data_IF_803378792381
#
_entry.id   IF_803378792381
#
_cell.length_a   1.000
_cell.length_b   1.000
_cell.length_c   1.000
_cell.angle_alpha   90.00
_cell.angle_beta   90.00
_cell.angle_gamma   90.00
#
_symmetry.space_group_name_H-M   'P 1'
#
loop_
_entity.id
_entity.type
_entity.pdbx_description
1 polymer ?
#
# COMPACT_ATOMS: atom_id res chain seq x y z
N UNK A 1 -6.52 16.46 -43.67
CA UNK A 1 -5.48 17.12 -43.00
C UNK A 1 -5.23 17.03 -41.58
N UNK A 2 -7.08 17.71 -41.08
CA UNK A 2 -6.36 17.78 -39.62
C UNK A 2 -6.48 16.57 -38.67
N UNK A 3 -7.31 15.33 -39.22
CA UNK A 3 -6.45 14.03 -38.20
C UNK A 3 -5.49 13.62 -38.30
N UNK A 4 -4.23 13.84 -39.44
CA UNK A 4 -3.02 13.26 -39.84
C UNK A 4 -2.47 14.30 -38.95
N UNK A 5 -2.74 15.37 -39.34
CA UNK A 5 -2.21 16.77 -37.53
C UNK A 5 -2.21 16.28 -36.66
N UNK A 6 -3.76 16.13 -35.91
CA UNK A 6 -4.02 15.40 -34.66
C UNK A 6 -3.33 14.42 -34.15
N UNK A 7 -3.00 13.26 -34.91
CA UNK A 7 -2.35 12.52 -34.55
C UNK A 7 -1.27 12.55 -34.12
N UNK A 8 -0.34 12.90 -34.93
CA UNK A 8 1.63 13.70 -35.26
C UNK A 8 1.46 14.13 -33.96
N UNK A 9 0.72 15.30 -33.10
CA UNK A 9 0.86 15.87 -32.28
C UNK A 9 0.53 15.06 -31.39
N UNK A 10 -0.69 14.27 -31.63
CA UNK A 10 -0.60 13.69 -30.35
C UNK A 10 0.60 12.10 -29.57
N UNK A 11 1.47 11.60 -31.01
CA UNK A 11 2.03 10.93 -30.47
C UNK A 11 3.62 11.40 -29.85
N UNK A 12 3.79 12.75 -30.57
CA UNK A 12 4.31 13.74 -29.38
C UNK A 12 4.81 14.36 -28.36
N UNK A 13 3.63 14.21 -27.93
CA UNK A 13 2.84 14.35 -26.56
C UNK A 13 3.04 13.39 -25.61
N UNK A 14 2.33 11.81 -26.48
CA UNK A 14 2.79 10.94 -25.91
C UNK A 14 4.58 10.53 -25.32
N UNK A 15 5.45 10.80 -26.45
CA UNK A 15 6.50 10.82 -25.94
C UNK A 15 7.47 11.56 -25.14
N UNK A 16 6.87 12.86 -25.50
CA UNK A 16 7.42 13.85 -24.05
C UNK A 16 6.82 13.16 -22.72
N UNK A 17 5.64 12.97 -22.44
CA UNK A 17 4.98 12.32 -21.40
C UNK A 17 6.27 10.91 -20.83
N UNK A 18 6.17 10.22 -21.46
CA UNK A 18 7.05 9.11 -21.17
C UNK A 18 8.80 9.30 -20.67
N UNK A 19 8.90 10.08 -21.73
CA UNK A 19 10.48 11.28 -21.15
C UNK A 19 10.61 11.68 -19.93
N UNK A 20 9.44 12.59 -19.91
CA UNK A 20 9.37 13.34 -18.12
C UNK A 20 8.88 12.30 -17.05
N UNK A 21 8.13 10.95 -17.84
CA UNK A 21 8.29 9.74 -16.50
C UNK A 21 9.28 9.18 -16.40
N UNK A 22 10.60 9.19 -17.56
CA UNK A 22 11.39 8.14 -16.91
C UNK A 22 12.85 9.13 -15.89
N UNK A 23 12.09 10.41 -16.47
CA UNK A 23 12.99 11.23 -15.65
C UNK A 23 12.87 11.71 -13.94
N UNK A 24 11.63 12.12 -13.63
CA UNK A 24 10.99 11.85 -12.31
C UNK A 24 11.19 10.58 -11.76
N UNK A 25 10.72 9.35 -12.76
CA UNK A 25 11.21 7.63 -11.91
C UNK A 25 12.37 7.90 -11.24
N UNK A 26 13.37 8.06 -12.25
CA UNK A 26 14.67 8.28 -12.19
C UNK A 26 15.01 8.50 -10.52
N UNK A 27 14.34 9.86 -10.72
CA UNK A 27 14.81 10.93 -9.75
C UNK A 27 14.13 10.05 -8.04
N UNK A 28 12.51 9.75 -8.63
CA UNK A 28 12.01 9.18 -7.43
C UNK A 28 13.02 8.01 -6.59
N UNK A 29 13.27 7.43 -7.56
CA UNK A 29 14.02 5.81 -7.10
C UNK A 29 15.47 6.12 -6.44
N UNK A 30 16.42 6.96 -7.05
CA UNK A 30 17.48 7.54 -6.20
C UNK A 30 17.32 8.15 -5.24
N UNK A 31 15.99 8.90 -4.89
CA UNK A 31 15.69 9.48 -3.54
C UNK A 31 15.13 8.35 -2.32
N UNK A 32 14.94 7.28 -2.75
CA UNK A 32 14.45 6.40 -1.99
C UNK A 32 16.23 5.43 -1.10
N UNK A 33 16.75 5.57 -2.03
CA UNK A 33 18.42 4.99 -2.08
C UNK A 33 18.69 5.70 -0.81
N UNK A 34 18.12 6.90 -0.48
CA UNK A 34 19.22 8.25 0.28
C UNK A 34 18.88 8.09 1.21
N UNK A 35 19.07 8.75 2.58
CA UNK A 35 18.64 8.89 3.78
C UNK A 35 18.10 10.58 3.68
N UNK A 36 17.30 11.07 3.68
CA UNK A 36 16.57 12.22 3.38
C UNK A 36 16.35 12.63 4.76
N UNK A 37 17.04 14.00 5.75
CA UNK A 37 15.95 14.71 6.88
C UNK A 37 15.46 15.99 6.46
N UNK A 38 15.73 16.72 5.16
CA UNK A 38 15.19 18.05 4.83
C UNK A 38 13.78 17.67 4.61
N UNK A 39 12.70 18.08 5.91
CA UNK A 39 11.53 18.09 5.61
C UNK A 39 10.85 18.88 4.19
N UNK A 40 11.10 19.57 3.66
CA UNK A 40 10.98 20.45 2.25
C UNK A 40 11.28 19.77 0.92
N UNK A 41 12.33 19.01 1.21
CA UNK A 41 12.86 17.66 0.30
C UNK A 41 12.23 16.68 0.28
N UNK A 42 11.32 16.55 1.68
CA UNK A 42 10.47 15.25 1.55
C UNK A 42 9.24 15.78 0.79
N UNK A 43 9.09 17.08 1.04
CA UNK A 43 7.24 17.50 0.31
C UNK A 43 7.55 17.32 -0.94
N UNK A 44 8.75 17.69 -1.56
CA UNK A 44 9.08 17.80 -2.54
C UNK A 44 9.36 16.46 -3.34
N UNK A 45 9.66 15.01 -2.75
CA UNK A 45 10.02 13.75 -2.88
C UNK A 45 8.18 13.71 -3.45
N UNK A 46 7.76 14.16 -2.59
CA UNK A 46 5.74 13.22 -2.17
C UNK A 46 5.59 14.13 -3.49
N UNK A 47 5.53 14.96 -3.67
CA UNK A 47 4.58 15.80 -4.79
C UNK A 47 5.34 15.32 -6.66
N UNK A 48 6.65 14.89 -6.36
CA UNK A 48 7.47 13.96 -7.51
C UNK A 48 6.65 12.45 -7.53
N UNK A 49 6.29 11.91 -6.54
CA UNK A 49 5.94 10.33 -6.58
C UNK A 49 4.58 10.83 -7.11
N UNK A 50 3.33 11.73 -6.65
CA UNK A 50 2.29 12.13 -6.84
C UNK A 50 2.26 12.16 -8.80
N UNK A 51 2.96 13.05 -8.84
CA UNK A 51 3.19 13.28 -10.29
C UNK A 51 3.47 12.29 -11.02
N UNK A 52 4.43 11.47 -10.49
CA UNK A 52 4.68 10.27 -11.59
C UNK A 52 3.35 8.80 -11.51
N UNK A 53 2.71 8.93 -10.15
CA UNK A 53 1.81 8.12 -10.58
C UNK A 53 0.59 8.82 -11.70
N UNK A 54 0.42 9.82 -11.06
CA UNK A 54 -0.85 10.47 -12.51
C UNK A 54 -0.30 10.13 -13.99
N UNK A 55 0.95 10.28 -13.89
CA UNK A 55 1.32 10.87 -15.41
C UNK A 55 1.17 8.85 -16.00
N UNK A 56 2.06 7.89 -14.86
CA UNK A 56 1.35 6.37 -15.09
C UNK A 56 0.34 6.30 -15.57
N UNK A 57 -0.78 6.46 -14.94
CA UNK A 57 -2.33 6.55 -15.03
C UNK A 57 -2.74 6.61 -16.28
N UNK A 58 -2.41 7.93 -16.93
CA UNK A 58 -2.88 8.30 -18.06
C UNK A 58 -2.02 7.83 -19.34
N UNK A 59 -0.80 7.53 -18.89
CA UNK A 59 -0.05 6.78 -20.04
C UNK A 59 -0.77 5.37 -20.03
N UNK A 60 -0.82 4.55 -19.10
CA UNK A 60 -1.60 3.19 -19.10
C UNK A 60 -3.27 3.56 -19.91
N UNK A 61 -3.47 4.49 -19.68
CA UNK A 61 -4.87 4.56 -20.55
C UNK A 61 -4.83 4.85 -21.80
N UNK A 62 -3.74 5.77 -22.68
CA UNK A 62 -3.43 6.08 -23.87
C UNK A 62 -3.30 4.27 -24.56
N UNK A 63 -2.38 3.52 -23.84
CA UNK A 63 -1.88 2.24 -24.44
C UNK A 63 -2.73 1.52 -24.41
N UNK A 64 -4.66 1.19 -23.70
CA UNK A 64 -4.87 0.19 -23.89
C UNK A 64 -6.31 0.58 -24.73
N UNK A 65 -6.26 2.02 -24.72
CA UNK A 65 -7.46 2.59 -25.97
C UNK A 65 -6.36 2.49 -27.04
N UNK A 66 -5.22 2.05 -27.54
CA UNK A 66 -4.76 2.44 -28.96
C UNK A 66 -5.03 0.66 -29.33
N UNK A 67 -4.73 -0.09 -28.25
CA UNK A 67 -5.26 -1.76 -28.68
C UNK A 67 -6.54 -2.03 -28.92
N UNK A 68 -7.62 -1.29 -27.95
CA UNK A 68 -9.38 -1.66 -27.89
C UNK A 68 -9.45 -1.26 -29.36
N UNK A 69 -8.81 -0.14 -30.19
CA UNK A 69 -8.94 0.27 -31.47
C UNK A 69 -8.72 -0.77 -32.39
N UNK A 70 -7.87 -1.67 -32.26
CA UNK A 70 -6.87 -2.24 -33.14
C UNK A 70 -7.98 -4.10 -33.10
N UNK A 71 -8.63 -4.40 -32.14
CA UNK A 71 -8.80 -5.60 -31.96
C UNK A 71 -10.60 -5.62 -31.84
N UNK A 72 -11.14 -5.12 -33.09
CA UNK A 72 -12.10 -4.95 -33.30
C UNK A 72 -12.99 -5.93 -34.06
N UNK A 73 -11.77 -7.04 -34.52
CA UNK A 73 -12.37 -7.89 -35.81
C UNK A 73 -12.55 -9.77 -35.23
N UNK A 74 -12.17 -9.50 -33.69
CA UNK A 74 -12.48 -11.23 -33.13
C UNK A 74 -12.70 -11.41 -31.57
N UNK A 75 -14.16 -10.91 -31.94
CA UNK A 75 -14.92 -12.21 -31.14
C UNK A 75 -16.57 -12.29 -31.15
N UNK A 76 -16.44 -13.68 -32.33
CA UNK A 76 -18.05 -13.90 -32.66
C UNK A 76 -18.73 -13.83 -31.85
N UNK A 77 -19.90 -13.83 -31.77
CA UNK A 77 -20.89 -13.75 -30.99
C UNK A 77 -21.52 -15.49 -30.68
N UNK A 78 -21.23 -16.02 -29.21
CA UNK A 78 -22.06 -16.66 -28.86
C UNK A 78 -23.32 -16.42 -27.90
N UNK A 79 -24.44 -16.36 -28.26
CA UNK A 79 -25.48 -16.09 -26.92
C UNK A 79 -25.89 -17.17 -25.93
N UNK A 80 -25.40 -16.81 -24.92
CA UNK A 80 -26.24 -18.13 -24.26
C UNK A 80 -26.95 -17.10 -22.96
N UNK A 81 -28.27 -16.89 -22.61
CA UNK A 81 -28.84 -17.19 -21.56
C UNK A 81 -28.34 -16.88 -20.10
N UNK A 82 -27.96 -15.72 -19.42
CA UNK A 82 -27.92 -15.68 -18.00
C UNK A 82 -27.54 -14.71 -16.94
N UNK A 83 -28.83 -14.28 -16.86
CA UNK A 83 -29.24 -12.84 -16.34
C UNK A 83 -28.07 -11.95 -15.11
N UNK A 84 -26.97 -12.08 -15.56
CA UNK A 84 -26.28 -12.26 -14.17
C UNK A 84 -24.66 -11.31 -14.84
N UNK A 85 -24.98 -11.59 -16.14
CA UNK A 85 -23.62 -10.24 -16.88
C UNK A 85 -23.95 -8.88 -16.76
N UNK A 86 -23.94 -8.21 -15.33
CA UNK A 86 -23.22 -6.83 -15.87
C UNK A 86 -22.46 -6.18 -16.72
N UNK A 87 -22.92 -5.77 -18.21
CA UNK A 87 -22.50 -5.17 -18.89
C UNK A 87 -21.26 -4.82 -18.06
N UNK A 88 -20.27 -4.61 -19.03
CA UNK A 88 -19.03 -3.32 -18.88
C UNK A 88 -19.74 -2.40 -19.65
N UNK A 89 -20.11 -1.02 -19.12
CA UNK A 89 -20.44 -0.09 -19.41
C UNK A 89 -19.73 -0.05 -20.84
N UNK A 90 -20.38 -0.55 -21.54
CA UNK A 90 -20.17 -0.23 -23.22
C UNK A 90 -20.51 1.32 -23.32
N UNK A 91 -19.76 1.21 -23.43
CA UNK A 91 -19.34 3.26 -23.73
C UNK A 91 -20.57 3.43 -24.93
N UNK A 92 -22.07 3.12 -24.67
CA UNK A 92 -23.30 3.16 -25.79
C UNK A 92 -22.19 4.60 -26.25
N UNK A 93 -22.44 4.49 -27.55
CA UNK A 93 -22.30 5.38 -28.58
C UNK A 93 -22.46 7.20 -28.24
N UNK A 94 -21.71 7.95 -27.14
CA UNK A 94 -22.11 9.24 -26.46
C UNK A 94 -21.10 9.82 -27.19
N UNK A 95 -21.32 10.63 -28.08
CA UNK A 95 -20.09 11.69 -28.61
C UNK A 95 -18.64 11.77 -28.59
N UNK A 96 -18.14 10.68 -29.79
CA UNK A 96 -16.57 10.70 -29.57
C UNK A 96 -15.77 11.63 -29.75
N UNK A 97 -16.53 13.00 -29.70
CA UNK A 97 -16.11 14.31 -29.33
C UNK A 97 -15.52 14.70 -27.81
N UNK A 98 -16.25 13.85 -27.26
CA UNK A 98 -16.72 14.32 -25.95
C UNK A 98 -15.16 13.73 -25.14
N UNK A 99 -15.56 12.17 -24.87
CA UNK A 99 -14.43 11.55 -24.61
C UNK A 99 -12.93 11.71 -25.41
N UNK A 100 -12.77 12.15 -26.66
CA UNK A 100 -11.84 12.52 -27.04
C UNK A 100 -11.19 13.96 -26.08
N UNK A 101 -11.97 14.73 -25.98
CA UNK A 101 -11.50 16.03 -25.37
C UNK A 101 -11.53 16.08 -24.05
N UNK A 102 -12.01 14.94 -23.87
CA UNK A 102 -11.69 14.70 -21.94
C UNK A 102 -10.31 14.28 -21.56
N UNK A 103 -9.98 13.29 -23.13
CA UNK A 103 -8.81 12.51 -22.61
C UNK A 103 -7.50 13.43 -23.05
N UNK A 104 -7.70 14.46 -24.23
CA UNK A 104 -6.67 15.48 -24.60
C UNK A 104 -6.67 16.10 -23.00
N UNK A 105 -7.01 16.94 -22.37
CA UNK A 105 -7.03 17.42 -21.23
C UNK A 105 -6.61 16.63 -20.12
N UNK A 106 -6.48 15.15 -20.10
CA UNK A 106 -6.29 14.83 -19.15
C UNK A 106 -4.31 14.57 -19.31
N UNK A 107 -4.34 13.85 -20.61
CA UNK A 107 -3.16 14.10 -21.41
C UNK A 107 -2.22 15.64 -21.29
N UNK A 108 -2.95 16.65 -21.22
CA UNK A 108 -2.36 17.94 -20.97
C UNK A 108 -2.03 18.44 -19.77
N UNK A 109 -3.17 17.89 -18.77
CA UNK A 109 -2.50 17.88 -17.77
C UNK A 109 -1.66 17.19 -16.93
N UNK A 110 -1.75 15.70 -17.04
CA UNK A 110 -0.35 15.07 -16.95
C UNK A 110 1.05 15.78 -17.07
N UNK A 111 1.09 16.33 -18.54
CA UNK A 111 2.14 16.68 -18.90
C UNK A 111 2.40 17.87 -18.29
N UNK A 112 1.67 19.59 -18.09
CA UNK A 112 1.68 20.57 -17.36
C UNK A 112 2.23 19.93 -16.10
N UNK A 113 1.77 19.15 -15.51
CA UNK A 113 2.07 18.47 -14.04
C UNK A 113 3.59 18.23 -13.93
N UNK A 114 3.73 17.33 -14.98
CA UNK A 114 5.23 16.74 -14.79
C UNK A 114 6.38 17.60 -14.94
N UNK A 115 6.04 18.61 -16.38
CA UNK A 115 6.97 19.33 -16.76
C UNK A 115 6.86 20.50 -15.60
N UNK A 116 6.04 21.19 -14.95
CA UNK A 116 6.06 21.87 -13.51
C UNK A 116 6.98 21.37 -12.43
N UNK A 117 6.58 19.97 -12.08
CA UNK A 117 7.79 19.19 -11.33
C UNK A 117 8.61 18.98 -11.38
N UNK A 118 9.17 18.41 -13.05
CA UNK A 118 11.02 18.86 -13.32
C UNK A 118 11.48 19.89 -13.55
N UNK A 119 10.81 21.20 -13.86
CA UNK A 119 11.18 22.23 -13.82
C UNK A 119 11.88 22.91 -12.44
N UNK A 120 11.29 22.11 -11.33
CA UNK A 120 11.82 22.79 -10.00
C UNK A 120 12.58 21.52 -9.17
N UNK A 121 13.00 20.48 -10.19
CA UNK A 121 13.40 19.20 -9.31
C UNK A 121 15.03 19.47 -9.81
N UNK A 122 15.65 20.59 -10.10
CA UNK A 122 17.27 20.97 -10.30
C UNK A 122 17.99 20.77 -8.67
N UNK A 123 17.10 21.66 -7.93
CA UNK A 123 17.20 22.23 -6.49
C UNK A 123 17.93 21.07 -5.62
N UNK A 124 16.27 20.00 -6.08
CA UNK A 124 15.83 18.99 -5.13
C UNK A 124 17.17 17.71 -5.59
N UNK A 125 17.70 17.54 -6.98
CA UNK A 125 18.96 16.64 -7.43
C UNK A 125 20.02 17.13 -7.34
N UNK A 126 20.27 18.36 -6.43
CA UNK A 126 21.38 18.97 -6.19
C UNK A 126 21.70 18.64 -5.01
N UNK A 127 20.70 18.95 -4.14
CA UNK A 127 20.62 18.40 -2.70
C UNK A 127 20.34 17.11 -1.94
N UNK A 128 19.82 16.53 -2.63
CA UNK A 128 20.03 14.86 -3.11
C UNK A 128 21.32 14.54 -3.21
N UNK A 129 22.46 15.03 -3.76
CA UNK A 129 23.58 14.60 -4.13
C UNK A 129 24.32 14.14 -2.59
N UNK A 130 24.19 15.01 -2.11
CA UNK A 130 24.73 15.35 -0.96
C UNK A 130 24.42 14.22 0.11
N UNK A 131 22.82 14.16 0.02
CA UNK A 131 22.01 12.72 1.48
C UNK A 131 23.37 11.46 1.41
N UNK A 132 23.30 11.16 2.27
CA UNK A 132 23.99 9.56 2.98
C UNK A 132 23.03 8.61 1.70
N UNK A 133 24.27 7.80 1.02
CA UNK A 133 23.00 6.40 0.88
C UNK A 133 23.05 5.23 1.56
N UNK A 134 21.69 5.29 1.24
CA UNK A 134 21.38 4.03 2.68
C UNK A 134 22.14 2.52 1.81
N UNK A 135 22.92 1.98 2.25
CA UNK A 135 23.32 0.64 1.81
C UNK A 135 22.81 -0.27 1.42
N UNK A 136 22.23 -0.48 0.23
CA UNK A 136 21.18 -1.57 -0.24
C UNK A 136 22.08 -3.21 0.00
N UNK A 137 21.94 -3.89 0.63
CA UNK A 137 22.03 -5.32 0.90
C UNK A 137 21.74 -5.92 -0.58
N UNK A 138 22.65 -6.80 -1.23
CA UNK A 138 22.70 -7.24 -2.77
C UNK A 138 21.68 -7.82 -3.34
N UNK A 139 21.14 -8.23 -2.33
CA UNK A 139 20.50 -9.67 -2.52
C UNK A 139 18.16 -9.25 -1.98
N UNK A 140 18.11 -7.89 -1.21
CA UNK A 140 16.93 -7.41 -0.63
C UNK A 140 15.87 -7.05 -1.30
N UNK A 141 16.34 -5.79 -2.28
CA UNK A 141 15.66 -5.13 -3.07
C UNK A 141 15.49 -5.07 -4.09
N UNK A 142 15.64 -5.92 -4.89
CA UNK A 142 15.31 -5.95 -6.40
C UNK A 142 15.16 -7.10 -7.14
N UNK A 143 15.36 -8.53 -6.65
CA UNK A 143 14.91 -9.61 -7.15
C UNK A 143 13.80 -10.06 -6.71
N UNK A 144 12.54 -9.62 -5.73
CA UNK A 144 11.42 -9.82 -5.78
C UNK A 144 10.91 -8.30 -5.56
N UNK A 145 10.14 -8.39 -6.88
CA UNK A 145 9.31 -6.80 -6.73
C UNK A 145 8.25 -7.44 -5.83
N UNK A 146 8.10 -8.16 -4.88
CA UNK A 146 7.44 -8.36 -3.48
C UNK A 146 8.01 -8.34 -2.22
N UNK A 147 9.76 -7.34 -2.40
CA UNK A 147 9.86 -6.83 -1.22
C UNK A 147 10.22 -5.06 -1.11
N UNK A 148 9.14 -4.41 -1.35
CA UNK A 148 9.07 -2.92 -1.42
C UNK A 148 8.26 -2.55 -0.55
N UNK A 149 8.75 -1.21 0.25
CA UNK A 149 7.36 -0.28 0.70
C UNK A 149 7.13 0.65 -0.01
N UNK A 150 5.98 0.52 -0.62
CA UNK A 150 5.31 1.19 -2.03
C UNK A 150 4.94 2.39 -1.24
N UNK A 151 4.95 3.60 -1.01
CA UNK A 151 4.25 4.96 -1.47
C UNK A 151 4.93 5.40 0.25
N UNK A 152 5.29 4.78 0.92
CA UNK A 152 5.82 5.30 1.94
C UNK A 152 7.18 6.06 2.55
N UNK A 153 7.43 6.51 1.39
CA UNK A 153 8.85 7.11 1.60
C UNK A 153 8.93 8.07 2.52
N UNK A 154 8.01 9.04 2.45
CA UNK A 154 8.20 10.48 3.46
C UNK A 154 8.03 9.94 4.77
N UNK A 155 7.27 9.48 5.26
CA UNK A 155 6.83 8.34 6.73
C UNK A 155 7.70 7.58 6.96
N UNK A 156 8.76 6.92 5.95
CA UNK A 156 10.06 6.15 6.13
C UNK A 156 10.99 6.85 6.81
N UNK A 157 11.53 8.32 6.20
CA UNK A 157 12.50 9.01 6.21
C UNK A 157 12.08 10.12 7.81
N UNK A 158 10.96 10.37 7.88
CA UNK A 158 10.43 10.88 9.29
C UNK A 158 10.54 9.84 10.69
N UNK A 159 10.04 8.54 10.39
CA UNK A 159 10.31 7.59 11.41
C UNK A 159 12.15 7.69 12.00
N UNK A 160 13.26 7.23 10.58
CA UNK A 160 14.29 7.28 10.53
C UNK A 160 14.76 8.52 11.28
N UNK A 161 14.46 9.50 11.24
CA UNK A 161 14.96 10.88 11.34
C UNK A 161 14.51 10.36 13.03
N UNK A 162 13.57 10.56 13.71
CA UNK A 162 13.19 10.82 14.87
C UNK A 162 14.20 9.51 15.78
N UNK A 163 14.40 8.36 15.63
CA UNK A 163 14.72 7.31 15.68
C UNK A 163 16.54 7.57 15.74
N UNK A 164 16.97 7.74 15.35
CA UNK A 164 18.73 8.58 14.89
C UNK A 164 18.76 10.14 15.09
N UNK A 165 18.00 10.65 15.60
CA UNK A 165 18.00 12.21 16.28
C UNK A 165 18.59 11.82 17.76
N UNK A 166 19.72 12.92 17.75
CA UNK A 166 20.64 13.06 19.01
C UNK A 166 19.71 12.90 20.21
N UNK A 167 20.29 12.54 21.43
CA UNK A 167 19.69 12.17 22.50
C UNK A 167 19.35 13.34 23.53
N UNK A 168 18.25 14.34 23.45
CA UNK A 168 16.81 15.03 24.41
C UNK A 168 17.37 14.94 25.40
N UNK A 169 18.35 15.89 26.43
CA UNK A 169 17.53 15.44 27.90
C UNK A 169 16.30 14.85 28.14
N UNK A 170 15.93 14.46 29.35
CA UNK A 170 14.34 13.70 29.51
C UNK A 170 14.08 12.40 28.98
N UNK A 171 12.87 12.23 29.36
CA UNK A 171 11.94 10.68 29.45
C UNK A 171 12.01 10.29 28.03
N UNK A 172 12.33 9.48 27.43
CA UNK A 172 12.02 8.67 26.15
C UNK A 172 11.12 9.37 25.27
N UNK A 173 11.32 9.70 24.17
CA UNK A 173 10.44 10.26 23.35
C UNK A 173 9.79 9.49 22.50
N UNK A 174 8.32 9.39 22.24
CA UNK A 174 7.25 9.14 22.12
C UNK A 174 6.83 9.57 20.93
N UNK A 175 6.91 8.80 20.02
CA UNK A 175 6.41 8.93 18.32
C UNK A 175 4.64 8.11 18.21
N UNK A 176 3.71 8.49 18.02
CA UNK A 176 2.42 8.01 17.76
C UNK A 176 2.16 7.99 15.96
N UNK A 177 2.19 6.97 15.78
CA UNK A 177 1.84 6.16 14.31
C UNK A 177 0.65 5.71 13.87
N UNK A 178 -0.30 7.12 13.53
CA UNK A 178 -1.86 6.76 13.68
C UNK A 178 -2.42 6.29 12.25
N UNK A 179 -3.51 5.85 11.93
CA UNK A 179 -3.88 5.74 10.76
C UNK A 179 -5.22 4.18 11.12
N UNK A 180 -5.89 3.98 9.55
CA UNK A 180 -6.60 2.80 9.61
C UNK A 180 -6.22 1.68 9.79
N UNK A 181 -7.14 0.29 10.08
CA UNK A 181 -6.56 -0.65 9.60
C UNK A 181 -5.70 -1.39 8.48
N UNK A 182 -4.82 -1.93 8.55
CA UNK A 182 -4.60 -2.23 7.61
C UNK A 182 -3.67 -1.58 6.41
N UNK A 183 -3.32 -0.18 6.84
CA UNK A 183 -3.18 0.84 5.93
C UNK A 183 -1.01 0.81 5.93
N UNK A 184 -0.74 -0.33 6.68
CA UNK A 184 0.86 -0.76 6.57
C UNK A 184 1.39 -0.09 7.62
N UNK A 185 1.12 0.35 9.15
CA UNK A 185 1.55 0.99 9.97
C UNK A 185 2.76 0.19 10.68
N UNK A 186 2.64 -1.23 11.36
CA UNK A 186 3.52 -2.17 11.50
C UNK A 186 4.25 -2.45 10.47
N UNK A 187 3.90 -2.58 9.24
CA UNK A 187 4.98 -2.79 8.03
C UNK A 187 5.67 -1.92 7.71
N UNK A 188 5.82 -0.33 7.83
CA UNK A 188 6.54 0.82 7.82
C UNK A 188 7.63 0.78 9.11
N UNK A 189 7.34 0.49 9.99
CA UNK A 189 7.74 0.48 11.31
C UNK A 189 8.90 -0.65 10.75
N UNK A 190 8.51 -1.85 11.13
CA UNK A 190 9.30 -2.87 11.08
C UNK A 190 10.22 -2.35 9.66
N UNK A 191 10.06 -2.32 8.77
CA UNK A 191 10.78 -2.02 7.17
C UNK A 191 12.09 -0.75 8.21
N UNK A 192 11.63 0.30 8.75
CA UNK A 192 12.47 0.91 9.33
C UNK A 192 13.46 0.57 10.63
N UNK A 193 12.58 -0.48 11.32
CA UNK A 193 13.72 -1.48 12.33
C UNK A 193 14.73 -2.12 11.79
N UNK A 194 14.71 -2.69 10.51
CA UNK A 194 15.71 -3.49 9.68
C UNK A 194 16.57 -2.45 9.12
N UNK A 195 16.93 -1.44 8.75
CA UNK A 195 17.67 -0.03 8.54
C UNK A 195 19.19 -0.19 9.57
N UNK A 196 19.99 -0.72 8.90
CA UNK A 196 20.97 -1.32 9.52
C UNK A 196 21.40 0.04 10.77
N UNK A 197 21.42 0.95 10.12
CA UNK A 197 21.71 1.93 11.16
C UNK A 197 21.14 2.34 12.04
N UNK A 198 19.29 1.74 12.26
CA UNK A 198 18.37 1.96 13.43
C UNK A 198 18.80 0.82 13.86
N UNK A 199 19.17 -0.34 13.95
CA UNK A 199 19.23 -2.01 13.87
C UNK A 199 20.28 -1.96 14.84
N UNK A 200 21.80 -1.12 14.50
CA UNK A 200 22.59 -0.61 14.96
C UNK A 200 22.62 0.11 16.19
N UNK A 201 21.94 1.26 15.92
CA UNK A 201 21.79 2.22 17.10
C UNK A 201 21.04 2.21 18.87
N UNK A 202 19.97 0.53 18.38
CA UNK A 202 19.27 0.07 19.40
C UNK A 202 20.43 -1.04 20.01
N UNK A 203 20.22 -1.51 20.91
CA UNK A 203 21.03 -2.79 21.84
C UNK A 203 19.58 -3.89 21.49
N UNK A 204 18.43 -3.12 21.63
CA UNK A 204 17.47 -4.14 21.69
C UNK A 204 15.80 -3.39 21.28
N UNK A 205 15.43 -4.07 20.75
CA UNK A 205 13.61 -3.53 20.04
C UNK A 205 13.30 -4.41 20.31
N UNK A 206 12.45 -3.99 21.32
CA UNK A 206 11.06 -4.91 22.07
C UNK A 206 9.35 -4.45 21.32
N UNK A 207 9.15 -5.43 20.66
CA UNK A 207 7.56 -5.27 20.08
C UNK A 207 6.25 -5.62 20.68
N UNK A 208 5.18 -4.74 21.82
CA UNK A 208 4.89 -5.60 22.38
C UNK A 208 3.11 -5.44 22.36
N UNK A 209 2.25 -6.17 22.76
CA UNK A 209 0.95 -5.27 22.41
C UNK A 209 0.01 -4.56 23.70
N UNK A 210 -0.70 -3.82 22.91
CA UNK A 210 -1.17 -2.64 23.98
C UNK A 210 -1.73 -3.65 25.72
N UNK A 211 -2.34 -4.86 25.25
CA UNK A 211 -2.74 -5.61 26.31
C UNK A 211 -1.42 -6.27 27.04
N UNK A 212 -0.26 -5.83 26.63
CA UNK A 212 0.80 -6.11 27.33
C UNK A 212 1.59 -5.19 27.95
N UNK A 213 1.38 -4.07 28.20
CA UNK A 213 2.22 -2.60 28.87
C UNK A 213 2.29 -3.23 30.52
N UNK A 214 1.91 -4.20 31.01
CA UNK A 214 2.64 -4.79 32.58
C UNK A 214 3.33 -5.65 32.31
N UNK A 215 3.92 -6.26 31.06
CA UNK A 215 4.97 -7.13 30.68
C UNK A 215 6.12 -6.96 30.98
N UNK A 216 6.65 -4.98 30.61
CA UNK A 216 7.88 -4.97 30.81
C UNK A 216 7.98 -4.68 32.25
N UNK A 217 7.15 -4.55 33.30
CA UNK A 217 7.28 -4.17 34.53
C UNK A 217 7.92 -5.63 36.02
N UNK A 218 7.92 -6.79 34.71
CA UNK A 218 8.08 -7.42 35.24
C UNK A 218 9.53 -8.46 35.23
N UNK A 219 9.87 -8.05 33.94
CA UNK A 219 11.27 -8.26 33.49
C UNK A 219 12.65 -7.07 33.68
N UNK A 220 14.25 -7.50 34.30
CA UNK A 220 14.85 -6.92 34.19
C UNK A 220 15.27 -6.12 32.64
N UNK A 221 14.79 -4.15 32.67
CA UNK A 221 14.79 -3.57 31.62
C UNK A 221 16.22 -3.79 31.24
N UNK A 222 16.83 -4.76 29.87
CA UNK A 222 18.18 -4.56 29.80
C UNK A 222 18.87 -3.24 29.77
N UNK A 223 20.27 -2.98 29.64
CA UNK A 223 21.48 -2.17 30.08
C UNK A 223 21.48 -1.68 28.28
N UNK A 224 21.38 -0.80 27.86
CA UNK A 224 21.44 0.53 26.46
C UNK A 224 20.28 0.74 26.20
N UNK A 225 20.59 1.28 24.69
CA UNK A 225 19.67 1.93 24.04
C UNK A 225 18.35 1.13 23.45
N UNK A 226 17.56 1.33 24.30
CA UNK A 226 16.23 0.40 23.72
C UNK A 226 14.84 1.50 23.00
N UNK A 227 14.69 0.43 21.91
CA UNK A 227 13.51 1.35 20.92
C UNK A 227 12.60 0.01 21.46
N UNK A 228 11.35 0.85 22.03
CA UNK A 228 9.65 -0.09 22.43
C UNK A 228 8.80 0.35 21.19
N UNK A 229 8.01 -0.54 20.70
CA UNK A 229 7.09 -0.18 19.47
C UNK A 229 6.07 -1.38 20.26
N UNK A 230 4.73 0.02 20.55
CA UNK A 230 3.37 -0.72 21.06
C UNK A 230 2.63 -0.61 20.09
N UNK A 231 1.52 -1.87 19.85
CA UNK A 231 0.71 -1.68 19.10
C UNK A 231 -0.74 -1.85 20.05
N UNK A 232 -1.45 -0.85 20.18
CA UNK A 232 -2.97 -0.64 20.26
C UNK A 232 -3.69 -1.22 19.66
N UNK A 233 -4.49 -1.85 19.49
CA UNK A 233 -5.65 -2.65 19.33
C UNK A 233 -6.83 -1.76 19.15
N UNK A 234 -7.32 -0.94 20.59
CA UNK A 234 -7.80 -0.25 21.02
C UNK A 234 -7.84 1.25 21.90
N UNK A 235 -8.59 2.20 22.44
CA UNK A 235 -8.32 3.04 23.44
C UNK A 235 -7.60 2.57 24.80
N UNK A 236 -6.72 3.26 25.08
CA UNK A 236 -5.72 2.70 26.25
C UNK A 236 -6.56 4.19 27.42
N UNK A 237 -6.23 3.87 28.99
CA UNK A 237 -6.88 4.37 29.42
C UNK A 237 -5.60 5.39 30.07
N UNK A 238 -5.48 6.41 30.19
CA UNK A 238 -4.70 7.88 30.52
C UNK A 238 -3.78 7.11 31.98
N UNK A 239 -4.07 6.23 32.54
CA UNK A 239 -3.44 5.86 33.96
C UNK A 239 -2.95 4.37 34.12
N UNK A 240 -3.00 3.54 32.89
CA UNK A 240 -2.24 2.14 32.18
C UNK A 240 -0.65 3.22 31.55
N UNK A 241 -1.37 3.87 30.83
CA UNK A 241 -0.56 4.44 30.17
C UNK A 241 0.87 5.01 30.75
N UNK A 242 0.16 6.01 31.94
CA UNK A 242 1.34 6.75 32.67
C UNK A 242 2.23 5.48 33.41
N UNK A 243 1.34 4.05 33.86
CA UNK A 243 2.06 3.46 34.70
C UNK A 243 3.19 3.04 33.75
N UNK A 244 2.60 2.64 31.97
CA UNK A 244 3.80 1.90 31.23
C UNK A 244 5.26 3.32 30.94
N UNK A 245 4.63 4.44 31.33
CA UNK A 245 5.60 5.40 30.65
C UNK A 245 6.35 6.14 31.87
N UNK A 246 5.53 5.48 33.32
CA UNK A 246 6.85 5.43 34.15
C UNK A 246 7.71 4.44 34.50
N UNK A 247 7.89 3.38 34.02
CA UNK A 247 8.38 1.86 34.01
C UNK A 247 9.78 2.23 32.77
N UNK A 248 9.19 2.94 31.63
CA UNK A 248 10.36 3.22 30.57
C UNK A 248 11.03 4.59 31.01
N UNK A 249 10.58 5.68 31.23
CA UNK A 249 11.57 6.57 32.09
C UNK A 249 12.83 6.38 32.70
N UNK A 250 12.64 4.79 33.13
CA UNK A 250 14.04 4.26 33.85
C UNK A 250 14.62 3.95 32.65
N UNK A 251 14.63 4.02 31.37
CA UNK A 251 15.67 3.13 30.35
C UNK A 251 16.30 4.17 30.04
N UNK A 252 17.29 3.71 29.99
CA UNK A 252 18.89 4.32 29.29
C UNK A 252 18.75 5.23 28.34
N UNK A 253 19.76 6.85 28.39
CA UNK A 253 19.14 7.89 27.81
C UNK A 253 19.32 7.31 26.29
N UNK A 254 18.58 7.94 25.55
CA UNK A 254 18.06 8.07 23.99
C UNK A 254 17.58 6.75 23.47
N UNK A 255 16.72 5.96 24.47
CA UNK A 255 15.69 4.81 24.31
C UNK A 255 14.48 5.54 23.78
N UNK A 256 14.01 5.16 22.81
CA UNK A 256 12.97 5.73 22.07
C UNK A 256 11.48 4.81 22.57
N UNK A 257 10.31 5.26 22.09
CA UNK A 257 9.22 4.79 21.82
C UNK A 257 8.35 5.07 20.75
N UNK A 258 7.94 4.09 20.00
CA UNK A 258 6.67 4.10 18.78
C UNK A 258 5.74 3.38 19.31
N UNK A 259 4.25 4.16 19.15
CA UNK A 259 3.24 3.60 19.61
C UNK A 259 2.61 3.18 17.85
N UNK A 260 2.07 2.72 18.15
CA UNK A 260 1.03 1.86 16.73
C UNK A 260 -0.69 2.00 17.15
N UNK A 261 -1.15 2.96 16.33
CA UNK A 261 -3.05 2.39 16.76
C UNK A 261 -3.80 3.02 15.59
N UNK A 262 -5.37 3.01 16.03
CA UNK A 262 -6.24 3.71 15.04
C UNK A 262 -6.75 4.79 15.21
N UNK A 263 -6.71 4.78 16.52
CA UNK A 263 -7.72 5.71 17.14
C UNK A 263 -6.37 7.23 17.31
N UNK A 264 -7.48 8.71 16.86
CA UNK A 264 -7.05 9.59 17.26
C UNK A 264 -6.48 10.09 18.45
N UNK A 265 -7.24 9.55 19.69
CA UNK A 265 -6.98 9.75 20.91
C UNK A 265 -5.49 9.00 21.35
N UNK A 266 -4.94 8.63 20.68
CA UNK A 266 -3.19 8.21 20.55
C UNK A 266 -2.11 9.23 20.42
N UNK A 267 -2.41 10.40 19.80
CA UNK A 267 -1.73 11.42 19.76
C UNK A 267 -1.85 12.29 20.48
N UNK A 268 -2.17 12.14 21.96
CA UNK A 268 -2.22 13.06 23.45
C UNK A 268 -0.96 12.47 24.03
N UNK A 269 -0.85 11.00 23.41
CA UNK A 269 0.47 9.90 24.45
C UNK A 269 2.02 10.46 23.57
N UNK A 270 1.91 11.21 22.33
CA UNK A 270 3.35 11.59 21.85
C UNK A 270 4.08 13.01 22.21
N UNK A 271 5.31 13.09 22.23
CA UNK A 271 6.12 13.84 22.73
C UNK A 271 6.78 14.79 21.35
N UNK A 272 6.45 14.15 20.05
CA UNK A 272 6.88 14.44 18.80
C UNK A 272 5.64 14.82 18.15
N UNK A 273 5.77 15.31 16.67
CA UNK A 273 4.40 15.35 16.22
C UNK A 273 4.20 14.01 15.18
N UNK A 274 2.71 13.37 15.49
CA UNK A 274 2.60 12.52 15.22
C UNK A 274 2.48 11.59 13.83
N UNK A 275 2.73 11.12 12.72
CA UNK A 275 2.54 10.22 11.52
C UNK A 275 1.57 9.49 11.60
N UNK A 276 0.31 10.22 10.27
CA UNK A 276 -0.60 9.68 9.98
C UNK A 276 -0.89 8.66 8.76
N UNK A 277 -1.15 7.60 8.97
CA UNK A 277 -1.00 6.79 7.76
C UNK A 277 -2.16 6.56 6.84
N UNK A 278 -2.76 7.72 6.09
CA UNK A 278 -3.84 7.37 4.98
C UNK A 278 -3.91 6.29 3.81
N UNK A 279 -4.60 5.38 3.53
CA UNK A 279 -4.74 4.52 2.40
C UNK A 279 -4.16 5.26 1.58
N UNK A 280 -3.50 4.71 0.12
CA UNK A 280 -2.83 4.74 -0.70
C UNK A 280 -3.65 5.57 -1.92
N UNK A 281 -2.99 6.69 -2.63
CA UNK A 281 -4.12 7.51 -3.24
C UNK A 281 -4.57 6.58 -4.90
N UNK A 282 -5.78 7.13 -5.37
CA UNK A 282 -6.17 5.93 -6.86
C UNK A 282 -5.33 5.47 -7.35
N UNK A 283 -4.12 6.50 -7.97
CA UNK A 283 -3.28 6.42 -9.25
C UNK A 283 -2.32 5.90 -8.46
N UNK A 284 -1.59 6.06 -7.34
CA UNK A 284 -0.65 5.26 -6.32
C UNK A 284 -1.19 4.00 -6.40
N UNK A 285 -2.64 4.07 -5.87
CA UNK A 285 -2.38 2.25 -5.44
C UNK A 285 -2.84 1.67 -6.75
N UNK A 286 -3.54 1.71 -8.06
CA UNK A 286 -3.49 1.93 -9.30
C UNK A 286 -2.52 0.58 -9.79
N UNK A 287 -1.26 1.92 -9.83
CA UNK A 287 0.04 1.53 -10.21
C UNK A 287 0.34 -0.04 -8.75
N UNK A 288 0.54 0.16 -7.78
CA UNK A 288 0.90 -0.92 -7.06
C UNK A 288 0.01 -2.22 -7.11
N UNK A 289 -1.15 -2.39 -7.26
CA UNK A 289 -2.06 -3.33 -8.16
C UNK A 289 -1.44 -3.75 -9.07
N UNK A 290 -1.52 -2.77 -10.17
CA UNK A 290 -0.99 -3.44 -11.30
C UNK A 290 0.52 -4.44 -11.32
N UNK A 291 1.65 -3.77 -10.49
CA UNK A 291 2.57 -4.10 -10.15
C UNK A 291 2.79 -5.57 -9.44
N UNK A 292 1.73 -5.37 -9.03
CA UNK A 292 1.50 -6.94 -7.76
C UNK A 292 1.20 -7.68 -8.43
N UNK A 293 0.08 -7.69 -9.54
CA UNK A 293 -0.70 -8.55 -10.38
C UNK A 293 -0.22 -9.40 -11.76
N UNK A 294 0.91 -8.71 -12.34
CA UNK A 294 1.37 -8.77 -13.15
C UNK A 294 2.60 -9.35 -12.61
N UNK A 295 3.15 -8.92 -11.64
CA UNK A 295 4.78 -9.86 -10.84
C UNK A 295 5.79 -9.64 -11.97
N UNK A 296 6.65 -10.65 -12.85
CA UNK A 296 7.04 -10.11 -13.75
C UNK A 296 6.79 -10.14 -15.00
N UNK A 297 5.12 -10.17 -15.44
CA UNK A 297 4.70 -10.37 -16.63
C UNK A 297 4.77 -8.76 -17.53
N UNK A 298 4.80 -8.73 -18.33
CA UNK A 298 4.91 -7.18 -19.26
C UNK A 298 3.01 -6.98 -19.36
N UNK A 299 3.13 -5.55 -18.46
CA UNK A 299 1.18 -5.64 -18.65
C UNK A 299 0.90 -5.05 -20.39
N UNK A 300 1.85 -4.51 -20.89
CA UNK A 300 1.66 -4.31 -22.49
C UNK A 300 1.46 -5.51 -22.92
N UNK A 301 1.87 -6.48 -22.92
CA UNK A 301 0.68 -8.16 -23.91
C UNK A 301 -0.08 -8.48 -23.12
N UNK A 302 -0.59 -8.13 -22.38
CA UNK A 302 -2.09 -8.33 -21.77
C UNK A 302 -3.12 -6.84 -21.33
N UNK A 303 -3.22 -5.57 -22.34
CA UNK A 303 -4.26 -5.25 -22.71
C UNK A 303 -5.40 -4.96 -21.82
N UNK A 304 -5.66 -6.43 -22.17
CA UNK A 304 -7.45 -6.51 -21.42
C UNK A 304 -7.34 -6.47 -19.89
N UNK A 305 -5.93 -7.18 -19.18
CA UNK A 305 -6.33 -7.42 -18.04
C UNK A 305 -5.97 -5.97 -17.18
N UNK A 306 -4.88 -5.22 -17.87
CA UNK A 306 -4.71 -3.97 -17.28
C UNK A 306 -5.99 -3.17 -17.21
N UNK A 307 -6.80 -3.22 -17.77
CA UNK A 307 -8.37 -2.37 -17.99
C UNK A 307 -9.08 -2.82 -16.67
N UNK A 308 -8.99 -4.51 -16.40
CA UNK A 308 -9.31 -5.22 -15.23
C UNK A 308 -8.53 -4.87 -13.72
N UNK A 309 -7.43 -4.35 -14.07
CA UNK A 309 -6.84 -3.92 -12.64
C UNK A 309 -7.54 -2.22 -12.20
N UNK A 310 -7.80 -1.20 -12.95
CA UNK A 310 -8.42 -0.43 -12.87
C UNK A 310 -9.77 -1.11 -12.07
N UNK A 311 -10.58 -1.52 -12.70
CA UNK A 311 -11.73 -1.38 -11.77
C UNK A 311 -11.48 -2.58 -10.36
N UNK A 312 -10.70 -3.47 -10.21
CA UNK A 312 -10.10 -3.68 -8.76
C UNK A 312 -9.46 -2.43 -8.10
N UNK A 313 -8.68 -1.22 -8.43
CA UNK A 313 -8.29 -0.64 -7.63
C UNK A 313 -9.65 -0.06 -7.04
N UNK A 314 -10.61 0.24 -7.93
CA UNK A 314 -11.94 1.50 -7.84
C UNK A 314 -12.42 0.57 -6.37
N UNK A 315 -13.03 -0.81 -6.75
CA UNK A 315 -13.46 -2.17 -6.21
C UNK A 315 -12.86 -1.87 -4.47
N UNK A 316 -11.43 -1.89 -4.42
CA UNK A 316 -10.67 -1.95 -2.97
C UNK A 316 -10.92 -0.86 -2.83
N UNK A 317 -10.26 0.65 -3.28
CA UNK A 317 -10.67 1.39 -2.39
C UNK A 317 -9.39 2.00 -1.60
N UNK A 318 -8.06 1.24 -2.02
CA UNK A 318 -6.93 1.57 -1.38
C UNK A 318 -5.94 1.00 -0.56
N UNK A 319 -7.18 -0.64 -0.02
CA UNK A 319 -6.61 -1.06 0.75
C UNK A 319 -5.67 -1.94 0.63
N UNK A 320 -4.41 -2.30 1.10
CA UNK A 320 -3.51 -3.21 0.94
C UNK A 320 -3.31 -4.18 0.97
N UNK A 321 -4.90 -4.97 2.11
CA UNK A 321 -4.96 -6.52 2.68
C UNK A 321 -5.51 -7.02 1.48
N UNK A 322 -6.52 -6.29 0.58
CA UNK A 322 -7.30 -7.08 -0.11
C UNK A 322 -6.68 -7.02 -1.52
N UNK A 323 -5.73 -5.75 -1.79
CA UNK A 323 -5.21 -5.83 -2.64
C UNK A 323 -4.07 -6.77 -3.42
N UNK A 324 -3.23 -6.92 -1.99
CA UNK A 324 -2.12 -7.87 -2.11
C UNK A 324 -3.23 -9.32 -2.20
N UNK A 325 -3.96 -9.61 -2.00
CA UNK A 325 -4.83 -11.05 -1.80
C UNK A 325 -5.07 -11.21 -3.03
N UNK A 326 -6.14 -9.97 -3.87
CA UNK A 326 -6.53 -10.06 -5.32
C UNK A 326 -5.11 -10.35 -5.98
N UNK A 327 -3.93 -9.19 -5.98
CA UNK A 327 -2.70 -9.88 -6.65
C UNK A 327 -2.35 -11.06 -6.60
N UNK A 328 -2.02 -11.89 -5.52
CA UNK A 328 -1.60 -12.74 -5.75
C UNK A 328 -2.48 -14.24 -5.83
N UNK A 329 -3.58 -13.96 -5.81
CA UNK A 329 -4.77 -14.63 -6.58
C UNK A 329 -4.93 -14.55 -8.12
N UNK A 330 -4.64 -13.73 -8.40
CA UNK A 330 -4.26 -13.14 -10.13
C UNK A 330 -3.31 -13.27 -10.79
N UNK A 331 -2.32 -13.42 -10.45
CA UNK A 331 -0.91 -13.46 -11.08
C UNK A 331 -0.61 -14.91 -11.20
N UNK A 332 -1.13 -15.83 -10.64
CA UNK A 332 -1.14 -17.05 -11.21
C UNK A 332 -2.15 -17.39 -12.52
N UNK A 333 -2.79 -16.66 -13.12
CA UNK A 333 -3.65 -16.77 -13.98
C UNK A 333 -3.56 -15.56 -15.04
N UNK A 334 -2.74 -15.48 -15.87
CA UNK A 334 -3.06 -14.20 -16.59
C UNK A 334 -3.69 -14.38 -17.92
N UNK A 335 -5.72 -15.18 -17.61
CA UNK A 335 -6.48 -14.51 -18.49
C UNK A 335 -7.79 -14.08 -18.11
N UNK A 336 -8.36 -13.06 -19.26
CA UNK A 336 -8.73 -11.77 -18.79
C UNK A 336 -10.48 -12.51 -18.10
N UNK A 337 -10.89 -13.72 -18.89
CA UNK A 337 -12.09 -14.26 -18.08
C UNK A 337 -12.11 -14.76 -16.66
N UNK A 338 -10.86 -15.14 -15.90
CA UNK A 338 -10.36 -15.46 -14.76
C UNK A 338 -10.66 -13.91 -13.71
N UNK A 339 -9.38 -13.15 -14.49
CA UNK A 339 -9.48 -11.77 -13.62
C UNK A 339 -10.87 -11.50 -13.83
N UNK A 340 -11.98 -11.41 -14.70
CA UNK A 340 -13.31 -10.98 -15.01
C UNK A 340 -13.97 -11.57 -13.64
N UNK A 341 -13.76 -12.85 -13.55
CA UNK A 341 -14.45 -13.80 -12.82
C UNK A 341 -14.57 -13.33 -11.07
N UNK A 342 -12.90 -13.28 -11.29
CA UNK A 342 -12.54 -12.86 -10.04
C UNK A 342 -13.11 -11.66 -9.59
N UNK A 343 -13.52 -10.21 -10.22
CA UNK A 343 -13.89 -9.42 -10.13
C UNK A 343 -15.39 -9.11 -9.52
N UNK A 344 -15.85 -9.85 -10.49
CA UNK A 344 -17.44 -10.36 -9.96
C UNK A 344 -17.24 -10.58 -8.64
N UNK A 345 -17.29 -11.79 -7.91
CA UNK A 345 -16.80 -12.31 -6.96
C UNK A 345 -16.74 -11.07 -6.00
N UNK A 346 -15.67 -10.42 -5.84
CA UNK A 346 -15.45 -9.46 -5.20
C UNK A 346 -16.52 -8.55 -5.20
N UNK A 347 -16.85 -7.71 -6.23
CA UNK A 347 -18.38 -6.75 -7.15
C UNK A 347 -19.84 -7.14 -5.95
N UNK A 348 -20.09 -8.60 -5.74
CA UNK A 348 -21.09 -9.71 -5.24
C UNK A 348 -20.77 -9.33 -3.75
N UNK A 349 -19.49 -9.91 -3.30
CA UNK A 349 -19.14 -9.68 -1.76
C UNK A 349 -19.28 -8.21 -1.36
N UNK A 350 -19.04 -7.13 -1.90
CA UNK A 350 -18.80 -5.51 -1.82
C UNK A 350 -20.71 -5.11 -1.43
N UNK A 351 -21.44 -5.59 -2.77
CA UNK A 351 -22.59 -5.28 -2.66
C UNK A 351 -23.47 -5.68 -1.35
N UNK A 352 -23.61 -7.49 -0.99
CA UNK A 352 -23.69 -7.56 -0.11
C UNK A 352 -23.43 -7.07 1.27
N UNK A 353 -21.90 -6.40 1.35
CA UNK A 353 -21.91 -5.75 2.66
C UNK A 353 -22.22 -4.65 2.36
N UNK A 354 -22.39 -4.14 2.14
CA UNK A 354 -23.48 -2.34 1.52
C UNK A 354 -24.54 -2.64 2.22
N UNK A 355 -25.18 -3.69 1.52
CA UNK A 355 -26.80 -4.11 1.43
C UNK A 355 -27.20 -4.55 2.79
N UNK A 356 -26.21 -4.92 3.66
CA UNK A 356 -26.24 -5.80 5.07
C UNK A 356 -26.07 -4.90 6.38
N UNK A 357 -24.97 -4.24 6.27
CA UNK A 357 -24.84 -3.42 6.94
C UNK A 357 -24.25 -1.76 6.58
N UNK A 358 -25.21 -1.27 5.86
CA UNK A 358 -25.18 -0.08 5.17
C UNK A 358 -23.34 0.81 4.86
N UNK A 359 -22.45 0.17 5.06
CA UNK A 359 -20.91 0.75 5.03
C UNK A 359 -19.92 -0.37 3.83
N UNK A 360 -19.05 0.14 3.32
CA UNK A 360 -17.83 -0.29 2.69
C UNK A 360 -17.48 -1.25 3.32
N UNK A 361 -16.82 -2.50 3.50
CA UNK A 361 -16.06 -3.42 3.70
C UNK A 361 -14.83 -3.13 4.57
N UNK A 362 -14.15 -1.63 3.77
CA UNK A 362 -13.14 -1.33 4.62
C UNK A 362 -13.66 -0.66 5.64
N UNK A 363 -14.61 0.20 5.57
CA UNK A 363 -14.95 1.21 6.45
C UNK A 363 -15.26 -0.01 7.46
N UNK A 364 -16.02 -0.89 7.38
CA UNK A 364 -16.04 -1.80 8.70
C UNK A 364 -15.14 -2.53 9.65
N UNK A 365 -14.19 -2.54 8.61
CA UNK A 365 -12.69 -3.19 9.17
C UNK A 365 -12.27 -1.76 10.20
N UNK A 366 -12.30 -0.67 9.83
CA UNK A 366 -11.53 0.75 10.40
C UNK A 366 -12.55 0.50 11.52
N UNK A 367 -13.61 0.31 11.41
CA UNK A 367 -14.59 0.45 12.81
C UNK A 367 -14.71 -0.96 13.54
N UNK A 368 -13.71 -1.72 13.45
CA UNK A 368 -13.75 -3.33 14.00
C UNK A 368 -14.86 -3.82 14.32
N UNK A 369 -15.77 -3.98 13.06
CA UNK A 369 -17.08 -4.28 12.53
C UNK A 369 -16.95 -5.48 11.94
N UNK A 370 -17.92 -6.54 11.91
CA UNK A 370 -17.87 -8.03 11.34
C UNK A 370 -17.80 -7.54 9.92
N UNK A 371 -16.95 -8.03 8.46
CA UNK A 371 -17.51 -7.90 7.14
C UNK A 371 -17.39 -9.11 5.99
N UNK A 372 -18.29 -9.75 5.71
CA UNK A 372 -18.60 -11.27 4.69
C UNK A 372 -17.58 -10.85 3.75
N UNK A 373 -16.87 -11.90 3.62
CA UNK A 373 -16.23 -12.40 2.32
C UNK A 373 -16.66 -13.24 1.92
N UNK A 374 -17.41 -13.30 1.01
CA UNK A 374 -17.95 -14.23 -0.07
C UNK A 374 -19.47 -14.61 0.60
N UNK A 375 -20.18 -15.31 0.09
CA UNK A 375 -20.97 -15.87 0.68
C UNK A 375 -21.26 -16.86 2.30
N UNK A 376 -19.82 -17.36 2.40
CA UNK A 376 -19.78 -18.46 3.23
C UNK A 376 -18.96 -17.63 4.54
N UNK A 377 -18.31 -17.11 4.23
CA UNK A 377 -17.50 -16.48 5.15
C UNK A 377 -17.72 -15.20 5.81
N UNK A 378 -17.65 -14.91 7.46
CA UNK A 378 -17.82 -13.99 8.25
C UNK A 378 -16.75 -13.33 8.83
N UNK A 379 -15.71 -12.38 8.51
CA UNK A 379 -14.44 -12.41 9.55
C UNK A 379 -15.12 -10.95 10.46
N UNK A 380 -15.05 -11.83 11.88
CA UNK A 380 -14.82 -10.40 12.57
C UNK A 380 -13.56 -10.46 13.00
N UNK A 381 -13.38 -8.78 12.85
CA UNK A 381 -11.91 -8.43 13.44
C UNK A 381 -12.04 -8.88 15.11
N UNK A 382 -10.89 -10.41 14.94
CA UNK A 382 -10.43 -10.52 16.17
C UNK A 382 -9.17 -9.58 16.34
N UNK A 383 -8.89 -9.50 17.88
CA UNK A 383 -8.16 -9.04 18.29
C UNK A 383 -6.06 -9.74 17.65
N UNK A 384 -5.52 -8.67 17.52
CA UNK A 384 -4.21 -9.21 17.03
C UNK A 384 -3.33 -10.04 18.14
N UNK A 385 -3.96 -11.32 18.16
CA UNK A 385 -3.29 -12.83 19.12
C UNK A 385 -1.49 -12.55 19.08
N UNK A 386 -0.81 -12.02 20.10
CA UNK A 386 0.63 -12.10 19.96
C UNK A 386 0.90 -13.24 20.23
N UNK A 387 0.25 -14.20 20.51
CA UNK A 387 0.81 -15.77 20.50
C UNK A 387 0.65 -16.22 18.70
N UNK A 388 2.03 -16.88 18.49
CA UNK A 388 1.29 -18.17 17.00
C UNK A 388 0.39 -19.01 17.67
N UNK A 389 -0.63 -18.91 16.69
CA UNK A 389 -1.92 -20.13 16.73
C UNK A 389 -1.23 -21.34 16.97
N UNK A 390 -1.46 -21.98 18.22
CA UNK A 390 -1.01 -23.88 18.12
C UNK A 390 -0.80 -24.01 16.61
N UNK A 391 0.53 -24.50 16.83
CA UNK A 391 0.90 -25.24 14.83
C UNK A 391 0.06 -26.21 14.68
N UNK A 392 -0.83 -26.81 15.56
CA UNK A 392 -1.76 -28.04 15.43
C UNK A 392 -3.26 -27.89 14.01
N UNK A 393 -3.05 -26.88 14.12
CA UNK A 393 -4.52 -26.48 13.21
C UNK A 393 -3.73 -25.87 11.59
N UNK A 394 -4.83 -27.23 10.71
CA UNK A 394 -4.66 -26.80 9.43
C UNK A 394 -3.97 -25.48 9.01
N UNK A 395 -3.40 -24.53 7.90
CA UNK A 395 -3.81 -23.31 7.37
C UNK A 395 -4.08 -23.61 6.32
N UNK A 396 -4.83 -22.42 5.76
CA UNK A 396 -5.57 -22.50 4.14
C UNK A 396 -5.36 -20.97 3.83
N UNK A 397 -4.51 -20.23 3.15
CA UNK A 397 -4.12 -19.40 2.39
C UNK A 397 -5.65 -18.87 1.64
N UNK A 398 -6.38 -17.62 2.28
CA UNK A 398 -7.39 -17.31 1.75
C UNK A 398 -7.46 -16.86 -0.31
N UNK A 399 -5.91 -16.57 -0.50
CA UNK A 399 -5.27 -16.19 -2.08
C UNK A 399 -5.55 -17.38 -2.64
N UNK A 400 -5.29 -18.44 -2.32
CA UNK A 400 -5.35 -19.44 -3.17
C UNK A 400 -6.47 -20.14 -2.86
N UNK A 401 -7.61 -20.13 -2.46
CA UNK A 401 -8.69 -20.10 -2.02
C UNK A 401 -9.63 -19.74 -3.19
N UNK A 402 -9.23 -18.31 -3.66
CA UNK A 402 -9.52 -17.65 -4.75
C UNK A 402 -8.81 -18.22 -6.18
N UNK A 403 -7.74 -18.34 -6.31
CA UNK A 403 -7.03 -18.87 -7.46
C UNK A 403 -7.65 -19.91 -7.90
N UNK A 404 -8.17 -20.82 -6.89
CA UNK A 404 -8.59 -22.26 -7.11
C UNK A 404 -9.87 -22.09 -7.01
N UNK A 405 -10.70 -21.48 -7.47
CA UNK A 405 -12.12 -21.88 -7.16
C UNK A 405 -13.08 -22.55 -7.61
N UNK A 406 -13.18 -23.63 -7.03
CA UNK A 406 -14.01 -25.10 -6.75
C UNK A 406 -12.86 -25.98 -6.89
N UNK A 407 -11.81 -25.77 -6.51
CA UNK A 407 -10.12 -27.35 -6.29
C UNK A 407 -9.91 -27.13 -4.99
N UNK A 408 -10.03 -25.51 -4.04
CA UNK A 408 -9.68 -25.98 -2.95
C UNK A 408 -11.02 -26.06 -2.07
N UNK A 409 -10.67 -27.53 -1.20
CA UNK A 409 -11.88 -27.96 -0.07
C UNK A 409 -11.48 -27.28 1.41
N UNK A 410 -11.81 -26.58 1.83
CA UNK A 410 -11.55 -26.13 3.20
C UNK A 410 -11.51 -27.49 3.81
N UNK A 411 -9.98 -27.36 5.08
CA UNK A 411 -10.33 -28.96 5.99
C UNK A 411 -11.12 -29.16 6.67
N UNK A 412 -11.52 -30.25 7.25
CA UNK A 412 -12.68 -31.06 7.62
C UNK A 412 -12.33 -30.18 9.24
N UNK A 413 -13.31 -29.42 10.15
CA UNK A 413 -13.29 -28.98 10.89
C UNK A 413 -12.38 -27.56 11.59
N UNK A 414 -11.90 -27.15 12.58
CA UNK A 414 -11.12 -26.00 12.36
C UNK A 414 -9.90 -25.53 11.84
N UNK A 415 -9.65 -24.72 11.38
CA UNK A 415 -8.55 -24.49 10.54
C UNK A 415 -8.23 -22.85 10.44
N UNK A 416 -6.81 -22.19 10.56
CA UNK A 416 -6.15 -21.38 10.27
C UNK A 416 -6.85 -20.38 8.85
N UNK A 417 -7.52 -19.81 8.88
CA UNK A 417 -7.47 -18.76 7.49
C UNK A 417 -6.82 -17.46 7.61
N UNK A 418 -5.43 -17.82 6.59
CA UNK A 418 -4.56 -16.49 6.48
C UNK A 418 -5.40 -16.13 5.62
N UNK A 419 -5.57 -14.75 6.18
CA UNK A 419 -5.96 -13.57 4.89
C UNK A 419 -5.14 -13.20 4.34
N UNK A 420 -3.67 -12.90 4.48
CA UNK A 420 -2.51 -11.81 4.21
C UNK A 420 -1.15 -12.66 4.74
N UNK A 421 -0.52 -12.81 4.50
CA UNK A 421 1.02 -12.98 4.93
C UNK A 421 1.84 -12.11 4.41
N UNK A 422 2.26 -11.08 5.34
CA UNK A 422 3.33 -9.82 4.94
C UNK A 422 4.71 -10.56 4.42
N UNK A 423 4.68 -9.84 3.24
CA UNK A 423 6.50 -10.51 2.63
C UNK A 423 7.60 -9.55 3.39
N UNK A 424 6.75 -8.47 3.89
CA UNK A 424 8.29 -7.80 4.49
C UNK A 424 7.73 -8.19 6.03
N UNK A 425 9.10 -9.05 6.73
CA UNK A 425 8.91 -9.54 8.43
C UNK A 425 8.90 -8.52 9.14
N UNK A 426 8.10 -8.53 10.45
CA UNK A 426 8.41 -9.74 11.30
C UNK A 426 7.33 -10.52 11.15
N UNK A 427 7.50 -11.70 10.43
CA UNK A 427 7.03 -13.15 10.82
C UNK A 427 7.42 -13.13 12.75
N UNK A 428 6.22 -12.88 13.78
CA UNK A 428 6.28 -13.46 15.12
C UNK A 428 7.66 -14.21 15.56
N UNK A 429 8.85 -13.33 15.96
CA UNK A 429 9.81 -14.54 16.85
C UNK A 429 9.14 -14.57 18.07
#
# INVERSE_FOLDING_TARGET
>A
MDLAISAVTGDLKVERLQQLLLRVHTVVEEADGRHITNSCMLMQLKTLSAAMYQGYHVLDNIRYRQHNGASKDSVSDSSTSSDYIIPFKRARTANSSSTIKAFNWELQSALRNLEAVVDHMVEFVVLLGGCERVSRRPYDTYLHVDNFLFGRHVEKQQIISFLLQENMPGPPAVLPVVGGRGVGKRTLVAHVCRYDRVRSHFAVILHLSGDGLTKITDNEIPSGKILVVVEFASDVDDDDWKTFYSTVTSMDRGSKVIILGRNESLKKFGTVQTISLNRLAFEEYKYLLKTLAFGSANPGDHPQLAEIVEEFAVVLGGSLIPGNLIAHAVRKNLNAHFWLSTLNRIRITMKMNISRFGFHPNELLDQGRPVHLGPHYLLSPAAPSPSSPNSSLPKLVFGDSLAEAGHTVPPKGDFWLVAWESRLPPYTS
#
